data_IF_173513664340
#
_entry.id   IF_173513664340
#
_cell.length_a   1.000
_cell.length_b   1.000
_cell.length_c   1.000
_cell.angle_alpha   90.00
_cell.angle_beta   90.00
_cell.angle_gamma   90.00
#
_symmetry.space_group_name_H-M   'P 1'
#
loop_
_entity.id
_entity.type
_entity.pdbx_description
1 polymer ?
#
# COMPACT_ATOMS: atom_id res chain seq x y z
N UNK A 1 -18.95 -22.08 28.97
CA UNK A 1 -18.81 -22.03 27.48
C UNK A 1 -19.00 -21.21 26.60
N UNK A 2 -18.89 -19.87 26.19
CA UNK A 2 -19.96 -19.22 25.39
C UNK A 2 -20.19 -19.50 23.74
N UNK A 3 -21.73 -20.16 24.20
CA UNK A 3 -22.30 -20.52 22.57
C UNK A 3 -21.71 -19.43 21.41
N UNK A 4 -21.36 -20.35 20.46
CA UNK A 4 -20.37 -19.77 19.59
C UNK A 4 -21.20 -20.18 18.50
N UNK A 5 -22.16 -19.53 17.95
CA UNK A 5 -23.11 -19.43 16.92
C UNK A 5 -23.49 -18.31 16.37
N UNK A 6 -22.38 -17.60 16.34
CA UNK A 6 -22.25 -16.57 15.43
C UNK A 6 -22.91 -16.72 13.75
N UNK A 7 -23.61 -16.67 13.52
CA UNK A 7 -24.51 -16.46 12.32
C UNK A 7 -23.37 -16.18 11.27
N UNK A 8 -22.73 -15.09 11.23
CA UNK A 8 -21.34 -14.92 10.04
C UNK A 8 -20.64 -16.19 10.05
N UNK A 9 -20.29 -17.10 11.04
CA UNK A 9 -19.37 -17.86 11.45
C UNK A 9 -19.55 -18.98 10.51
N UNK A 10 -21.33 -19.57 11.05
CA UNK A 10 -21.85 -20.82 10.26
C UNK A 10 -21.69 -20.43 8.69
N UNK A 11 -22.30 -18.95 8.06
CA UNK A 11 -22.17 -18.80 6.62
C UNK A 11 -20.76 -18.70 5.94
N UNK A 12 -19.81 -18.67 6.32
CA UNK A 12 -18.36 -18.94 6.15
C UNK A 12 -18.62 -20.55 5.94
N UNK A 13 -18.34 -21.21 7.70
CA UNK A 13 -17.89 -22.38 7.52
C UNK A 13 -19.45 -23.35 6.28
N UNK A 14 -20.03 -22.96 6.27
CA UNK A 14 -21.12 -23.87 5.20
C UNK A 14 -20.45 -23.16 3.58
N UNK A 15 -19.23 -22.21 3.58
CA UNK A 15 -19.00 -21.75 2.16
C UNK A 15 -17.33 -22.17 2.25
N UNK A 16 -16.89 -23.02 3.45
CA UNK A 16 -15.50 -23.54 3.03
C UNK A 16 -14.27 -22.03 3.09
N UNK A 17 -15.05 -21.27 3.84
CA UNK A 17 -14.01 -20.09 4.09
C UNK A 17 -13.44 -20.01 5.65
N UNK A 18 -12.52 -20.23 6.25
CA UNK A 18 -11.60 -20.77 7.14
C UNK A 18 -11.24 -19.47 7.86
N UNK A 19 -11.57 -18.53 7.51
CA UNK A 19 -11.10 -16.96 7.85
C UNK A 19 -11.54 -15.48 7.07
N UNK A 20 -11.56 -14.88 8.32
CA UNK A 20 -11.59 -13.80 9.00
C UNK A 20 -11.74 -12.59 7.69
N UNK A 21 -12.56 -11.50 8.65
CA UNK A 21 -12.23 -10.32 8.71
C UNK A 21 -12.01 -9.77 9.48
N UNK A 22 -10.57 -10.02 9.07
CA UNK A 22 -9.19 -9.01 10.55
C UNK A 22 -9.18 -7.38 10.36
N UNK A 23 -10.08 -7.04 9.07
CA UNK A 23 -10.21 -5.51 8.48
C UNK A 23 -11.23 -4.96 9.31
N UNK A 24 -11.51 -5.52 10.16
CA UNK A 24 -13.17 -5.30 10.74
C UNK A 24 -13.03 -4.97 11.92
N UNK A 25 -13.60 -4.36 12.86
CA UNK A 25 -13.26 -4.16 14.27
C UNK A 25 -14.62 -5.52 14.47
N UNK A 26 -14.49 -5.82 16.14
CA UNK A 26 -15.70 -6.82 16.44
C UNK A 26 -17.24 -5.81 16.20
N UNK A 27 -17.03 -4.22 17.01
CA UNK A 27 -18.20 -4.04 16.91
C UNK A 27 -19.20 -3.73 15.42
N UNK A 28 -18.19 -3.50 14.59
CA UNK A 28 -18.55 -3.68 12.63
C UNK A 28 -19.10 -4.81 12.53
N UNK A 29 -18.36 -5.66 12.78
CA UNK A 29 -18.92 -7.45 12.67
C UNK A 29 -20.34 -7.43 13.19
N UNK A 30 -20.48 -7.22 14.22
CA UNK A 30 -21.54 -7.80 15.35
C UNK A 30 -23.18 -6.43 14.61
N UNK A 31 -22.43 -5.64 14.46
CA UNK A 31 -23.47 -4.51 13.74
C UNK A 31 -23.95 -5.12 12.56
N UNK A 32 -23.03 -5.41 10.66
CA UNK A 32 -24.08 -6.35 10.38
C UNK A 32 -24.09 -7.42 10.68
N UNK A 33 -23.95 -8.39 11.35
CA UNK A 33 -24.44 -9.74 11.67
C UNK A 33 -25.91 -9.55 12.44
N UNK A 34 -26.09 -8.55 12.89
CA UNK A 34 -27.70 -8.22 13.25
C UNK A 34 -28.68 -8.17 12.45
N UNK A 35 -28.24 -7.60 11.01
CA UNK A 35 -28.55 -7.28 9.88
C UNK A 35 -29.21 -8.30 9.05
N UNK A 36 -28.65 -9.82 9.55
CA UNK A 36 -29.08 -11.04 9.00
C UNK A 36 -29.94 -11.83 9.65
N UNK A 37 -31.48 -12.15 9.21
CA UNK A 37 -32.27 -12.82 9.62
C UNK A 37 -31.79 -14.12 8.50
N UNK A 38 -32.58 -15.68 9.44
CA UNK A 38 -32.99 -16.60 8.70
C UNK A 38 -34.33 -16.59 8.28
N UNK A 39 -34.46 -17.42 6.92
CA UNK A 39 -35.64 -17.77 6.16
C UNK A 39 -35.94 -18.73 5.07
N UNK A 40 -36.64 -19.33 5.31
CA UNK A 40 -37.00 -20.84 4.44
C UNK A 40 -35.81 -21.42 4.96
N UNK A 41 -35.05 -21.70 6.12
CA UNK A 41 -33.47 -22.43 6.19
C UNK A 41 -32.02 -22.18 5.27
N UNK A 42 -32.47 -20.40 4.96
CA UNK A 42 -31.19 -19.78 4.63
C UNK A 42 -31.18 -18.28 4.78
N UNK A 43 -29.81 -18.04 5.20
CA UNK A 43 -29.39 -16.74 6.25
C UNK A 43 -29.47 -15.44 4.67
N UNK A 44 -30.03 -14.36 5.29
CA UNK A 44 -30.35 -13.18 4.22
C UNK A 44 -29.59 -12.23 5.23
N UNK A 45 -29.21 -11.21 4.32
CA UNK A 45 -28.64 -10.08 5.38
C UNK A 45 -29.61 -8.86 4.62
N UNK A 46 -29.58 -8.15 5.27
CA UNK A 46 -30.57 -6.44 5.02
C UNK A 46 -29.53 -5.61 4.17
N UNK A 47 -29.98 -5.56 2.61
CA UNK A 47 -29.09 -3.88 2.46
C UNK A 47 -28.93 -2.75 2.90
N UNK A 48 -27.77 -2.27 2.98
CA UNK A 48 -28.03 -0.93 3.86
C UNK A 48 -28.79 0.19 2.89
N UNK A 49 -28.07 0.22 1.21
CA UNK A 49 -28.09 1.47 0.64
C UNK A 49 -29.57 0.50 -0.50
N UNK A 50 -29.98 -0.18 -0.25
CA UNK A 50 -30.97 -0.69 -1.43
C UNK A 50 -32.78 -1.44 -0.82
N UNK A 51 -31.97 -1.05 0.89
CA UNK A 51 -33.32 -1.75 1.67
C UNK A 51 -33.77 -2.93 1.50
N UNK A 52 -33.13 -3.89 0.50
CA UNK A 52 -33.74 -5.11 0.11
C UNK A 52 -33.16 -6.43 1.05
N UNK A 53 -33.47 -7.58 1.42
CA UNK A 53 -32.68 -8.55 1.52
C UNK A 53 -32.11 -9.54 0.20
N UNK A 54 -30.51 -9.88 0.59
CA UNK A 54 -29.91 -10.66 0.22
C UNK A 54 -29.86 -12.20 0.23
N UNK A 55 -29.15 -13.10 -0.26
CA UNK A 55 -28.72 -14.14 0.16
C UNK A 55 -27.16 -14.15 1.01
N UNK A 56 -27.18 -13.66 2.23
CA UNK A 56 -25.74 -13.99 2.96
C UNK A 56 -24.70 -14.76 2.40
N UNK A 57 -24.35 -14.40 1.78
CA UNK A 57 -22.82 -14.97 1.35
C UNK A 57 -21.83 -14.03 1.76
N UNK A 58 -20.69 -14.91 2.09
CA UNK A 58 -19.12 -14.05 2.55
C UNK A 58 -18.70 -12.80 1.56
N UNK A 59 -19.06 -12.98 0.49
CA UNK A 59 -18.65 -12.13 -0.22
C UNK A 59 -19.90 -10.74 0.23
N UNK A 60 -21.11 -10.85 0.02
CA UNK A 60 -22.38 -9.46 0.59
C UNK A 60 -22.22 -9.00 1.86
N UNK A 61 -21.67 -10.11 3.10
CA UNK A 61 -21.03 -10.15 3.89
C UNK A 61 -20.13 -8.91 4.33
N UNK A 62 -18.53 -9.16 3.52
CA UNK A 62 -17.86 -8.28 3.24
C UNK A 62 -18.20 -6.92 2.47
N UNK A 63 -19.13 -6.84 1.66
CA UNK A 63 -20.02 -5.69 0.75
C UNK A 63 -20.46 -5.03 1.98
N UNK A 64 -21.01 -5.46 2.74
CA UNK A 64 -22.58 -4.79 3.82
C UNK A 64 -21.35 -4.38 4.82
N UNK A 65 -20.43 -4.97 5.16
CA UNK A 65 -18.78 -4.65 6.25
C UNK A 65 -18.01 -3.24 5.56
N UNK A 66 -18.10 -3.17 4.16
CA UNK A 66 -17.62 -1.89 3.47
C UNK A 66 -18.70 -0.79 3.60
N UNK A 67 -19.67 -0.92 3.41
CA UNK A 67 -20.87 -0.10 3.50
C UNK A 67 -21.19 0.57 4.80
N UNK A 68 -21.62 -0.33 5.65
CA UNK A 68 -21.15 -0.13 7.08
C UNK A 68 -20.20 1.17 7.34
N UNK A 69 -19.15 0.70 7.25
CA UNK A 69 -17.78 1.34 7.56
C UNK A 69 -18.06 2.61 6.93
N UNK A 70 -18.46 2.90 5.56
CA UNK A 70 -18.32 4.02 4.41
C UNK A 70 -19.08 4.95 5.38
N UNK A 71 -20.32 4.58 5.96
CA UNK A 71 -21.72 5.12 6.32
C UNK A 71 -21.17 5.89 7.48
N UNK A 72 -20.60 5.16 8.70
CA UNK A 72 -20.20 5.37 10.05
C UNK A 72 -18.81 6.04 10.10
N UNK A 73 -17.57 5.52 10.10
CA UNK A 73 -16.22 5.77 10.06
C UNK A 73 -15.83 7.24 9.02
N UNK A 74 -16.31 6.83 7.83
CA UNK A 74 -16.09 7.84 6.48
C UNK A 74 -16.83 8.94 6.20
N UNK A 75 -18.17 8.80 6.56
CA UNK A 75 -19.37 9.72 7.01
C UNK A 75 -20.19 9.97 5.35
N UNK A 76 -19.88 9.28 4.72
CA UNK A 76 -20.37 8.87 3.35
C UNK A 76 -21.78 9.01 3.81
N UNK A 77 -22.76 10.08 2.82
CA UNK A 77 -24.36 10.24 2.67
C UNK A 77 -24.68 8.54 1.86
N UNK A 78 -25.32 8.23 2.51
CA UNK A 78 -26.59 6.74 1.80
C UNK A 78 -26.62 7.26 0.20
N UNK A 79 -27.11 8.42 -0.04
CA UNK A 79 -27.08 8.50 -0.86
C UNK A 79 -26.07 9.32 -2.17
N UNK A 80 -24.93 9.05 -1.89
CA UNK A 80 -23.39 9.04 -2.81
C UNK A 80 -23.11 7.56 -2.71
N UNK A 81 -23.58 6.42 -2.28
CA UNK A 81 -23.46 5.04 -2.57
C UNK A 81 -24.21 4.16 -3.29
N UNK A 82 -23.59 4.05 -4.44
CA UNK A 82 -24.32 2.99 -5.42
C UNK A 82 -23.89 1.33 -5.03
N UNK A 83 -24.30 0.63 -5.04
CA UNK A 83 -24.21 -0.89 -5.59
C UNK A 83 -24.70 -1.79 -6.71
N UNK A 84 -23.74 -2.53 -7.14
CA UNK A 84 -23.75 -3.44 -8.17
C UNK A 84 -24.14 -1.91 -9.53
N UNK A 85 -23.37 -1.37 -9.34
CA UNK A 85 -23.44 -0.30 -10.65
C UNK A 85 -22.91 -0.88 -11.66
N UNK A 86 -23.77 -0.92 -12.99
CA UNK A 86 -23.08 -1.19 -14.52
C UNK A 86 -22.47 -0.55 -14.69
N UNK A 87 -20.88 -0.95 -15.56
CA UNK A 87 -19.74 -0.24 -15.97
C UNK A 87 -19.57 -1.02 -17.23
N UNK A 88 -19.68 -0.29 -18.35
CA UNK A 88 -19.46 -0.26 -19.75
C UNK A 88 -18.28 0.12 -20.23
N UNK A 89 -17.78 -1.37 -20.65
CA UNK A 89 -16.26 -1.46 -21.77
C UNK A 89 -16.26 -1.42 -23.36
N UNK A 90 -16.90 -0.11 -23.33
CA UNK A 90 -17.10 0.48 -25.12
C UNK A 90 -18.51 -0.19 -25.55
N UNK A 91 -19.11 -0.92 -26.57
CA UNK A 91 -20.23 -0.99 -27.04
C UNK A 91 -20.73 -2.17 -26.80
N UNK A 92 -19.97 -3.01 -26.01
CA UNK A 92 -20.33 -4.86 -26.04
C UNK A 92 -20.12 -5.48 -24.76
N UNK A 93 -19.80 -4.91 -23.86
CA UNK A 93 -19.21 -5.29 -22.77
C UNK A 93 -19.57 -4.50 -21.45
N UNK A 94 -19.95 -5.04 -20.20
CA UNK A 94 -20.18 -4.56 -19.12
C UNK A 94 -19.83 -5.35 -17.83
N UNK A 95 -19.43 -4.80 -17.35
CA UNK A 95 -19.24 -5.40 -15.21
C UNK A 95 -20.09 -4.67 -14.32
N UNK A 96 -20.22 -5.44 -12.89
CA UNK A 96 -20.80 -4.84 -12.41
C UNK A 96 -19.46 -4.32 -11.24
N UNK A 97 -19.91 -3.55 -10.79
CA UNK A 97 -18.92 -2.49 -9.71
C UNK A 97 -19.97 -2.97 -8.60
N UNK A 98 -19.07 -3.46 -7.46
CA UNK A 98 -19.91 -3.75 -6.39
C UNK A 98 -20.10 -2.72 -5.09
N UNK A 99 -19.60 -1.74 -5.08
CA UNK A 99 -19.87 -0.51 -4.00
C UNK A 99 -19.05 0.70 -4.97
N UNK A 100 -19.95 1.70 -5.32
CA UNK A 100 -19.67 3.15 -6.07
C UNK A 100 -19.81 3.67 -5.24
N UNK A 101 -18.84 4.79 -4.68
CA UNK A 101 -18.95 6.44 -3.94
C UNK A 101 -18.75 7.44 -4.97
N UNK A 102 -20.12 8.04 -4.92
CA UNK A 102 -20.29 8.88 -5.91
C UNK A 102 -19.74 10.58 -5.73
N UNK A 103 -19.05 11.43 -6.90
CA UNK A 103 -18.93 12.88 -6.20
C UNK A 103 -19.99 13.45 -5.86
N UNK A 104 -19.85 14.51 -5.11
CA UNK A 104 -21.20 15.51 -4.23
C UNK A 104 -22.17 15.72 -5.24
N UNK A 105 -21.59 15.53 -6.90
CA UNK A 105 -23.01 15.90 -8.32
C UNK A 105 -23.55 15.01 -7.97
N UNK A 106 -23.40 13.47 -7.50
CA UNK A 106 -24.42 12.38 -7.61
C UNK A 106 -23.94 12.04 -9.15
N UNK A 107 -23.24 12.18 -9.56
CA UNK A 107 -23.22 11.83 -11.00
C UNK A 107 -21.94 10.74 -11.60
N UNK A 108 -20.61 11.20 -11.22
CA UNK A 108 -19.35 10.65 -11.77
C UNK A 108 -18.59 9.69 -10.59
N UNK A 109 -18.22 8.80 -10.39
CA UNK A 109 -17.81 7.84 -9.61
C UNK A 109 -16.18 8.50 -9.33
N UNK A 110 -16.55 8.49 -7.80
CA UNK A 110 -15.06 8.46 -6.91
C UNK A 110 -14.27 8.01 -6.15
N UNK A 111 -14.91 6.94 -5.80
CA UNK A 111 -14.33 5.50 -5.71
C UNK A 111 -15.06 4.85 -5.91
N UNK A 112 -13.86 3.70 -6.51
CA UNK A 112 -15.21 1.98 -6.80
C UNK A 112 -14.42 1.17 -5.97
N UNK A 113 -15.66 0.09 -5.54
CA UNK A 113 -14.93 -0.95 -4.57
C UNK A 113 -14.86 -2.45 -5.48
N UNK A 114 -14.16 -3.20 -5.64
CA UNK A 114 -14.31 -4.66 -5.97
C UNK A 114 -14.22 -5.45 -4.85
N UNK A 115 -14.97 -6.10 -4.30
CA UNK A 115 -14.89 -6.78 -3.42
C UNK A 115 -15.21 -8.24 -3.49
N UNK A 116 -14.44 -9.24 -2.91
CA UNK A 116 -14.38 -10.50 -3.00
C UNK A 116 -14.44 -10.99 -1.59
N UNK A 117 -14.58 -12.45 -1.66
CA UNK A 117 -15.19 -13.36 -0.49
C UNK A 117 -13.53 -13.39 0.02
N UNK A 118 -13.17 -13.84 1.36
CA UNK A 118 -12.27 -14.31 1.97
C UNK A 118 -11.15 -14.97 1.41
N UNK A 119 -10.21 -15.11 1.31
CA UNK A 119 -9.12 -16.22 0.73
C UNK A 119 -9.08 -16.06 -0.71
N UNK A 120 -9.39 -14.90 -1.49
CA UNK A 120 -9.26 -14.74 -3.39
C UNK A 120 -8.67 -13.50 -2.91
N UNK A 121 -7.81 -13.67 -3.97
CA UNK A 121 -7.03 -12.05 -4.08
C UNK A 121 -7.24 -11.88 -5.83
N UNK A 122 -7.73 -12.64 -6.63
CA UNK A 122 -8.01 -11.96 -8.01
C UNK A 122 -9.02 -10.53 -8.33
N UNK A 123 -9.08 -10.00 -9.16
CA UNK A 123 -10.36 -8.81 -9.31
C UNK A 123 -9.59 -7.21 -8.91
N UNK A 124 -8.48 -7.66 -9.17
CA UNK A 124 -7.71 -6.37 -9.11
C UNK A 124 -7.50 -5.48 -10.47
N UNK A 125 -7.16 -6.39 -11.58
CA UNK A 125 -7.16 -6.22 -12.68
C UNK A 125 -8.72 -5.64 -13.32
N UNK A 126 -9.79 -6.58 -12.99
CA UNK A 126 -11.73 -5.54 -13.14
C UNK A 126 -11.57 -4.61 -12.80
N UNK A 127 -11.02 -4.32 -11.55
CA UNK A 127 -11.14 -3.00 -10.72
C UNK A 127 -10.27 -2.41 -11.33
N UNK A 128 -9.35 -2.15 -12.12
CA UNK A 128 -8.24 -1.03 -12.75
C UNK A 128 -9.17 -0.44 -14.35
N UNK A 129 -9.57 -1.91 -15.17
CA UNK A 129 -10.34 -1.46 -15.63
C UNK A 129 -11.97 -0.39 -15.44
N UNK A 130 -12.77 -1.02 -14.44
CA UNK A 130 -13.67 -0.32 -13.74
C UNK A 130 -13.21 1.19 -13.77
N UNK A 131 -11.87 1.47 -12.91
CA UNK A 131 -11.91 2.60 -12.46
C UNK A 131 -11.40 3.88 -14.05
N UNK A 132 -11.07 2.96 -14.56
CA UNK A 132 -10.22 3.42 -16.06
C UNK A 132 -11.83 3.80 -16.73
N UNK A 133 -12.19 2.91 -17.08
CA UNK A 133 -14.25 2.96 -17.93
C UNK A 133 -15.11 4.49 -17.16
N UNK A 134 -15.12 4.37 -15.89
CA UNK A 134 -15.94 5.25 -15.40
C UNK A 134 -15.12 6.74 -14.78
N UNK A 135 -13.72 6.70 -15.49
CA UNK A 135 -12.95 7.67 -15.05
C UNK A 135 -12.71 7.78 -13.14
N UNK A 136 -12.91 7.13 -12.30
CA UNK A 136 -13.06 7.43 -11.41
C UNK A 136 -11.41 7.52 -10.48
N UNK A 137 -11.33 8.18 -9.83
CA UNK A 137 -9.73 8.54 -9.15
C UNK A 137 -9.60 7.34 -8.13
N UNK A 138 -10.17 6.51 -7.76
CA UNK A 138 -10.10 6.02 -6.67
C UNK A 138 -9.81 4.74 -6.44
N UNK A 139 -9.70 3.90 -6.49
CA UNK A 139 -9.88 2.29 -6.64
C UNK A 139 -9.46 1.61 -5.34
N UNK A 140 -10.42 0.64 -4.76
CA UNK A 140 -10.43 -0.41 -3.61
C UNK A 140 -10.95 -1.52 -4.16
N UNK A 141 -9.92 -2.65 -3.70
CA UNK A 141 -9.53 -4.01 -3.71
C UNK A 141 -10.10 -4.02 -2.53
N UNK A 142 -10.99 -5.34 -1.99
CA UNK A 142 -10.79 -6.40 -0.47
C UNK A 142 -11.58 -7.48 -0.67
N UNK A 143 -10.75 -7.94 0.50
CA UNK A 143 -11.13 -9.79 0.83
C UNK A 143 -12.22 -9.27 1.98
N UNK A 144 -11.97 -8.66 2.97
CA UNK A 144 -12.44 -8.52 4.43
C UNK A 144 -11.16 -9.19 5.26
N UNK A 145 -9.94 -9.56 4.45
CA UNK A 145 -8.61 -9.75 5.19
C UNK A 145 -7.27 -8.83 4.66
N UNK A 146 -7.85 -8.39 3.61
CA UNK A 146 -6.72 -7.22 2.53
C UNK A 146 -6.94 -6.40 2.04
N UNK A 147 -6.70 -5.23 2.03
CA UNK A 147 -6.97 -4.10 1.36
C UNK A 147 -6.06 -3.57 0.27
N UNK A 148 -6.60 -3.46 -0.65
CA UNK A 148 -5.50 -2.18 -1.60
C UNK A 148 -6.02 -1.16 -2.00
N UNK A 149 -5.53 0.03 -2.54
CA UNK A 149 -6.39 1.38 -2.02
C UNK A 149 -5.05 1.93 -3.56
N UNK A 150 -5.81 1.97 -4.39
CA UNK A 150 -5.46 2.51 -5.64
C UNK A 150 -6.07 4.21 -6.03
N UNK A 151 -4.62 4.98 -6.21
CA UNK A 151 -5.09 6.34 -7.29
C UNK A 151 -4.97 6.06 -8.00
N UNK A 152 -5.76 6.21 -9.49
CA UNK A 152 -5.46 6.50 -10.70
C UNK A 152 -5.31 8.04 -11.32
N UNK A 153 -3.83 7.94 -11.51
CA UNK A 153 -2.91 9.27 -12.00
C UNK A 153 -3.42 9.73 -13.10
N UNK A 154 -3.50 8.40 -13.96
CA UNK A 154 -4.12 8.51 -15.64
C UNK A 154 -4.14 7.38 -16.35
N UNK A 155 -5.19 6.84 -16.94
CA UNK A 155 -5.74 5.94 -17.34
C UNK A 155 -4.34 4.78 -17.72
N UNK A 156 -4.79 3.52 -17.00
CA UNK A 156 -3.63 2.43 -16.90
C UNK A 156 -2.09 3.00 -15.69
N UNK A 157 -2.41 4.17 -15.33
CA UNK A 157 -1.49 4.28 -14.08
C UNK A 157 -2.20 4.64 -12.53
N UNK A 158 -1.58 3.37 -11.91
CA UNK A 158 -1.96 3.20 -10.70
C UNK A 158 -1.21 3.61 -9.91
N UNK A 159 -0.95 4.28 -8.53
CA UNK A 159 -0.27 4.63 -7.22
C UNK A 159 -0.66 4.08 -6.10
N UNK A 160 -0.33 3.67 -5.09
CA UNK A 160 -1.10 3.07 -4.02
C UNK A 160 -0.93 4.20 -3.24
N UNK A 161 -2.52 4.59 -2.66
CA UNK A 161 -3.00 5.58 -1.22
C UNK A 161 -2.76 5.12 0.18
N UNK A 162 -2.52 5.96 1.28
CA UNK A 162 -2.14 5.32 2.04
C UNK A 162 -3.43 4.92 3.33
N UNK A 163 -4.66 5.39 2.69
CA UNK A 163 -6.22 5.46 3.22
C UNK A 163 -7.76 6.31 2.08
N UNK A 164 -8.20 5.51 2.60
CA UNK A 164 -9.56 6.25 1.74
C UNK A 164 -9.66 7.44 2.28
N UNK A 165 -10.30 8.10 1.80
CA UNK A 165 -10.44 9.66 2.43
C UNK A 165 -12.03 9.99 3.14
N UNK A 166 -12.02 10.66 3.86
CA UNK A 166 -13.42 10.85 4.79
C UNK A 166 -13.79 11.82 3.89
N UNK A 167 -15.68 11.42 4.09
CA UNK A 167 -16.60 12.31 2.54
C UNK A 167 -15.76 14.10 3.27
N UNK A 168 -15.43 14.66 4.16
CA UNK A 168 -14.80 15.74 4.30
C UNK A 168 -13.80 16.07 3.28
N UNK A 169 -12.84 15.19 3.27
CA UNK A 169 -11.56 15.07 2.73
C UNK A 169 -11.80 14.92 0.66
N UNK A 170 -10.45 15.36 0.50
CA UNK A 170 -10.16 15.19 -1.00
C UNK A 170 -9.19 14.05 -1.37
N UNK A 171 -8.95 13.70 -2.31
CA UNK A 171 -8.25 13.18 -2.92
C UNK A 171 -6.75 13.36 -2.67
N UNK A 172 -6.40 14.90 -3.06
CA UNK A 172 -5.63 15.41 -2.73
C UNK A 172 -4.65 15.88 -1.22
N UNK A 173 -5.60 15.85 -0.52
CA UNK A 173 -5.51 15.47 1.58
C UNK A 173 -4.57 14.62 1.64
N UNK A 174 -5.04 13.55 1.16
CA UNK A 174 -4.56 11.96 1.02
C UNK A 174 -3.04 11.67 0.46
N UNK A 175 -3.08 12.86 -0.68
CA UNK A 175 -2.08 12.59 -1.55
C UNK A 175 -0.95 13.13 -0.95
N UNK A 176 -1.27 13.80 0.09
CA UNK A 176 -0.30 15.17 0.30
C UNK A 176 0.69 13.82 2.20
N UNK A 177 -0.44 13.23 2.08
CA UNK A 177 0.13 12.62 3.47
C UNK A 177 1.05 11.60 3.39
N UNK A 178 1.99 11.86 3.91
CA UNK A 178 3.30 11.17 4.40
C UNK A 178 3.27 9.90 5.53
N UNK A 179 3.80 9.21 5.20
CA UNK A 179 3.76 7.79 6.14
C UNK A 179 4.54 7.88 7.04
N UNK A 180 3.82 7.57 8.23
CA UNK A 180 4.50 7.52 10.37
C UNK A 180 5.15 5.86 10.02
N UNK A 181 6.00 6.02 10.73
CA UNK A 181 7.11 4.42 10.88
C UNK A 181 6.06 3.43 11.62
N UNK A 182 4.73 3.81 12.00
CA UNK A 182 4.12 2.58 11.88
C UNK A 182 3.58 2.23 11.42
N UNK A 183 2.81 3.44 10.67
CA UNK A 183 2.04 2.72 9.30
C UNK A 183 3.05 1.80 8.04
N UNK A 184 4.47 2.46 8.17
CA UNK A 184 5.45 1.49 7.48
C UNK A 184 5.54 0.03 7.83
N UNK A 185 5.53 0.06 9.35
CA UNK A 185 5.93 -1.43 10.22
C UNK A 185 4.46 -2.32 9.67
N UNK A 186 3.35 -2.25 9.88
CA UNK A 186 2.07 -2.49 9.75
C UNK A 186 1.72 -2.80 7.97
N UNK A 187 2.68 -2.31 7.37
CA UNK A 187 2.51 -2.55 5.85
C UNK A 187 3.72 -3.29 5.09
N UNK A 188 4.97 -3.48 5.54
CA UNK A 188 5.92 -3.43 5.45
C UNK A 188 6.20 -4.82 4.49
N UNK A 189 6.39 -4.82 3.17
CA UNK A 189 6.37 -5.84 2.46
C UNK A 189 7.46 -6.85 2.41
N UNK A 190 8.46 -6.39 3.19
CA UNK A 190 9.38 -7.34 3.81
C UNK A 190 8.77 -8.62 4.47
N UNK A 191 8.26 -7.81 5.70
CA UNK A 191 7.52 -8.25 6.71
C UNK A 191 6.75 -9.60 5.86
N UNK A 192 5.43 -8.66 5.61
CA UNK A 192 4.38 -9.49 4.37
C UNK A 192 4.94 -10.65 3.72
N UNK A 193 6.29 -10.89 2.93
CA UNK A 193 6.87 -11.99 2.05
C UNK A 193 6.66 -11.73 0.94
N UNK A 194 6.09 -10.22 0.88
CA UNK A 194 6.11 -10.32 -0.78
C UNK A 194 6.70 -9.79 -1.78
N UNK A 195 7.67 -9.54 -0.98
CA UNK A 195 9.03 -8.96 -1.98
C UNK A 195 10.41 -9.45 -1.31
N UNK A 196 12.26 -9.39 -1.49
CA UNK A 196 13.00 -9.33 -0.68
C UNK A 196 13.84 -8.24 -0.95
N UNK A 197 14.23 -7.87 -0.21
CA UNK A 197 15.55 -6.63 -1.02
C UNK A 197 15.85 -7.34 -1.73
N UNK A 198 16.51 -7.90 -1.40
CA UNK A 198 17.99 -8.75 -3.06
C UNK A 198 16.89 -8.71 -3.93
N UNK A 199 15.85 -8.73 -4.27
CA UNK A 199 14.63 -8.81 -5.44
C UNK A 199 14.71 -7.01 -5.80
N UNK A 200 14.33 -6.61 -4.62
CA UNK A 200 13.94 -5.06 -5.25
C UNK A 200 15.62 -4.16 -5.62
N UNK A 201 16.51 -4.80 -5.00
CA UNK A 201 17.69 -4.55 -5.48
C UNK A 201 18.79 -4.44 -7.12
N UNK A 202 17.88 -6.02 -7.14
CA UNK A 202 18.15 -5.92 -8.80
C UNK A 202 17.07 -5.45 -9.50
N UNK A 203 15.64 -5.48 -9.39
CA UNK A 203 14.86 -4.62 -10.35
C UNK A 203 15.47 -3.26 -9.91
N UNK A 204 15.60 -2.53 -9.45
CA UNK A 204 16.19 -1.03 -9.27
C UNK A 204 17.21 -1.11 -10.52
N UNK A 205 18.61 -2.00 -10.37
CA UNK A 205 19.73 -2.20 -10.74
C UNK A 205 19.61 -2.63 -12.36
N UNK A 206 19.29 -3.16 -12.53
CA UNK A 206 18.34 -3.75 -13.93
C UNK A 206 17.18 -2.71 -14.39
N UNK A 207 16.36 -2.12 -14.06
CA UNK A 207 15.26 -1.39 -14.89
C UNK A 207 15.39 0.48 -14.90
N UNK A 208 16.27 0.82 -14.02
CA UNK A 208 16.42 2.05 -13.45
C UNK A 208 18.21 2.47 -13.72
N UNK A 209 19.18 1.76 -12.83
CA UNK A 209 20.24 2.17 -13.03
C UNK A 209 21.44 1.64 -13.99
N UNK A 210 21.09 0.70 -14.14
CA UNK A 210 21.77 -0.09 -15.47
C UNK A 210 22.39 1.38 -16.78
N UNK A 211 21.23 2.02 -16.81
CA UNK A 211 21.19 3.03 -17.95
C UNK A 211 21.59 4.53 -17.40
N UNK A 212 21.71 4.92 -16.21
CA UNK A 212 21.42 5.93 -15.57
C UNK A 212 22.57 6.73 -15.72
N UNK A 213 23.76 6.06 -15.90
CA UNK A 213 24.89 6.62 -15.69
C UNK A 213 25.95 6.93 -15.17
N UNK A 214 25.38 6.46 -13.80
CA UNK A 214 25.90 6.32 -12.56
C UNK A 214 26.69 5.20 -11.72
N UNK A 215 27.35 5.33 -10.80
CA UNK A 215 27.42 3.82 -10.57
C UNK A 215 26.28 3.37 -9.39
N UNK A 216 25.50 2.22 -9.74
CA UNK A 216 24.29 1.37 -9.27
C UNK A 216 24.56 1.33 -7.65
N UNK A 217 25.38 0.78 -7.17
CA UNK A 217 25.85 0.51 -5.73
C UNK A 217 25.95 1.63 -5.09
N UNK A 218 27.04 2.53 -5.54
CA UNK A 218 27.03 3.99 -4.80
C UNK A 218 25.92 4.79 -4.82
N UNK A 219 24.90 4.90 -5.77
CA UNK A 219 23.21 5.65 -5.78
C UNK A 219 22.15 4.58 -5.25
N UNK A 220 22.28 3.33 -4.77
CA UNK A 220 21.33 2.65 -3.54
C UNK A 220 22.31 2.55 -2.43
N UNK A 221 23.44 2.59 -2.35
CA UNK A 221 23.83 3.21 -1.14
C UNK A 221 23.67 4.13 -0.28
N UNK A 222 23.59 5.10 -1.14
CA UNK A 222 22.92 6.84 -0.88
C UNK A 222 21.51 6.91 -0.10
N UNK A 223 20.66 5.88 -1.06
CA UNK A 223 19.21 5.80 -1.08
C UNK A 223 18.92 5.25 0.43
N UNK A 224 19.50 4.51 0.41
CA UNK A 224 19.49 3.13 1.77
C UNK A 224 19.57 4.15 2.86
N UNK A 225 20.80 4.81 3.01
CA UNK A 225 20.87 5.93 3.70
C UNK A 225 20.44 6.44 4.05
N UNK A 226 19.78 7.67 3.23
CA UNK A 226 18.49 8.37 3.39
C UNK A 226 17.37 7.76 4.14
N UNK A 227 16.76 7.00 3.78
CA UNK A 227 15.95 5.90 4.63
C UNK A 227 15.89 5.72 5.86
N UNK A 228 16.90 5.01 6.09
CA UNK A 228 17.46 4.69 7.08
C UNK A 228 17.20 5.93 8.02
N UNK A 229 17.81 6.65 8.09
CA UNK A 229 18.04 8.43 8.53
C UNK A 229 16.60 8.38 8.79
N UNK A 230 15.34 8.71 7.46
CA UNK A 230 14.23 8.99 7.77
C UNK A 230 13.51 8.35 8.97
N UNK A 231 13.36 6.74 8.91
CA UNK A 231 13.13 5.71 9.71
C UNK A 231 13.43 6.22 10.93
N UNK A 232 14.92 6.05 11.33
CA UNK A 232 15.28 6.72 12.82
C UNK A 232 14.90 7.41 13.20
N UNK A 233 14.28 8.82 12.40
CA UNK A 233 13.50 9.82 13.19
C UNK A 233 12.55 9.50 13.19
N UNK A 234 11.47 8.76 12.75
CA UNK A 234 10.40 8.48 13.18
C UNK A 234 10.21 7.32 14.59
N UNK A 235 11.49 6.76 14.74
CA UNK A 235 11.24 6.21 16.14
C UNK A 235 11.86 7.18 17.15
N UNK A 236 12.59 7.99 16.93
CA UNK A 236 12.61 9.50 18.40
C UNK A 236 11.00 10.26 18.13
N UNK A 237 10.29 10.04 17.26
CA UNK A 237 9.31 11.31 16.95
C UNK A 237 8.08 10.10 16.81
N UNK A 238 6.87 9.33 16.97
CA UNK A 238 5.85 9.09 16.70
C UNK A 238 5.31 9.62 15.93
N UNK A 239 4.89 10.76 16.19
CA UNK A 239 4.04 11.70 14.98
C UNK A 239 5.03 12.36 13.75
N UNK A 240 6.46 11.88 13.62
CA UNK A 240 6.84 12.59 12.32
C UNK A 240 6.62 11.61 11.50
N UNK A 241 6.27 12.55 10.06
CA UNK A 241 6.17 11.51 9.06
C UNK A 241 7.03 11.81 7.98
N UNK A 242 7.48 10.98 7.90
CA UNK A 242 8.38 10.00 6.82
C UNK A 242 8.54 10.52 5.33
N UNK A 243 9.66 11.05 5.19
CA UNK A 243 9.97 12.06 4.01
C UNK A 243 10.77 11.09 2.68
N UNK A 244 10.64 10.25 3.29
CA UNK A 244 11.51 9.49 1.97
C UNK A 244 10.24 8.65 1.29
N UNK A 245 9.48 9.34 0.25
CA UNK A 245 8.14 9.26 0.29
C UNK A 245 7.77 10.06 -1.55
N UNK A 246 7.13 9.36 -2.25
CA UNK A 246 7.08 9.93 -3.98
C UNK A 246 5.56 10.60 -3.63
N UNK A 247 4.19 10.54 -3.15
CA UNK A 247 3.33 10.79 -3.42
C UNK A 247 2.78 11.83 -4.37
N UNK A 248 2.41 12.63 -3.74
CA UNK A 248 1.77 13.68 -4.92
C UNK A 248 3.01 14.72 -5.57
N UNK A 249 4.64 14.87 -5.28
CA UNK A 249 5.79 15.18 -5.44
C UNK A 249 6.34 15.36 -6.54
N UNK A 250 6.36 16.03 -7.35
CA UNK A 250 7.46 16.05 -8.65
C UNK A 250 8.56 15.63 -8.58
N UNK A 251 9.14 15.39 -9.39
CA UNK A 251 10.54 14.33 -9.53
C UNK A 251 11.70 15.55 -8.99
N UNK A 252 11.61 16.91 -9.02
CA UNK A 252 12.08 17.87 -8.33
C UNK A 252 12.04 17.73 -6.90
N UNK A 253 10.77 17.80 -6.36
CA UNK A 253 10.72 17.68 -4.72
C UNK A 253 10.78 16.50 -4.12
N UNK A 254 10.88 15.47 -5.04
CA UNK A 254 11.58 13.95 -4.31
C UNK A 254 12.94 14.43 -3.90
N UNK A 255 14.11 14.64 -5.25
CA UNK A 255 14.90 15.00 -5.36
C UNK A 255 15.44 16.12 -4.06
N UNK A 256 14.69 17.34 -3.87
CA UNK A 256 15.04 17.45 -2.71
C UNK A 256 14.82 17.04 -1.65
N UNK A 257 14.00 16.52 -1.01
CA UNK A 257 13.17 15.70 0.03
C UNK A 257 14.69 14.44 0.37
N UNK A 258 14.98 13.49 -0.77
CA UNK A 258 15.87 12.37 0.02
C UNK A 258 17.46 13.43 -0.34
N UNK A 259 17.81 14.27 -0.81
CA UNK A 259 19.01 14.65 -0.77
C UNK A 259 18.87 15.82 0.71
N UNK A 260 18.22 16.50 1.07
CA UNK A 260 17.97 16.51 2.69
C UNK A 260 18.26 15.68 3.60
N UNK A 261 17.34 14.66 3.75
CA UNK A 261 17.62 12.98 4.11
C UNK A 261 19.28 12.64 4.44
N UNK A 262 19.45 12.27 2.60
CA UNK A 262 21.50 12.41 3.12
C UNK A 262 21.71 13.15 3.61
N UNK A 263 22.29 14.52 3.42
CA UNK A 263 22.51 15.18 4.81
C UNK A 263 22.35 15.32 5.79
N UNK A 264 21.11 14.83 6.30
CA UNK A 264 20.98 14.42 7.62
C UNK A 264 21.62 13.57 8.25
N UNK A 265 21.81 11.86 6.95
CA UNK A 265 22.60 11.15 7.27
C UNK A 265 23.65 11.18 7.38
N UNK A 266 24.30 12.15 6.93
CA UNK A 266 26.23 12.44 6.79
C UNK A 266 26.47 13.15 8.00
N UNK A 267 25.46 13.63 8.59
CA UNK A 267 25.51 14.48 9.77
C UNK A 267 25.42 13.50 11.21
N UNK A 268 24.79 12.36 11.06
CA UNK A 268 24.43 11.66 12.33
C UNK A 268 25.50 10.79 12.17
N UNK A 269 25.69 10.09 11.05
CA UNK A 269 26.92 9.05 11.08
C UNK A 269 28.11 9.81 10.09
N UNK A 270 29.29 10.12 10.69
CA UNK A 270 30.07 11.30 10.40
C UNK A 270 30.98 9.87 10.06
N UNK A 271 31.99 9.89 8.71
CA UNK A 271 32.91 9.15 8.49
C UNK A 271 32.19 7.77 7.49
N UNK A 272 31.22 8.11 7.39
CA UNK A 272 30.33 7.02 6.28
C UNK A 272 30.62 7.63 4.73
N UNK A 273 29.79 9.03 4.73
CA UNK A 273 30.19 9.53 3.47
C UNK A 273 31.47 10.62 3.42
N UNK A 274 31.55 11.06 2.44
CA UNK A 274 32.33 12.63 1.86
C UNK A 274 31.32 13.51 2.02
N UNK A 275 31.85 14.30 2.09
CA UNK A 275 31.15 15.92 2.12
C UNK A 275 30.25 16.31 0.73
N UNK A 276 31.42 15.42 -0.01
CA UNK A 276 31.18 15.98 -1.38
C UNK A 276 30.24 15.23 -2.17
N UNK A 277 30.18 13.97 -1.31
CA UNK A 277 28.90 12.56 -1.75
C UNK A 277 27.21 13.34 -2.03
N UNK A 278 26.72 13.08 -3.23
CA UNK A 278 25.52 13.64 -3.12
C UNK A 278 24.51 12.56 -4.04
N UNK A 279 23.28 12.87 -4.40
CA UNK A 279 22.28 11.94 -5.39
C UNK A 279 23.18 11.94 -6.40
N UNK A 280 23.51 11.36 -7.57
CA UNK A 280 24.18 11.57 -8.95
C UNK A 280 22.81 11.37 -9.93
N UNK A 281 21.85 10.88 -9.37
CA UNK A 281 20.10 10.45 -10.44
C UNK A 281 19.71 11.63 -10.70
N UNK A 282 19.03 11.23 -12.02
CA UNK A 282 18.21 12.28 -12.43
C UNK A 282 16.82 12.20 -11.55
N UNK A 283 15.99 13.32 -11.98
CA UNK A 283 15.11 13.44 -11.25
C UNK A 283 14.10 12.30 -11.63
N UNK A 284 14.10 12.09 -12.23
CA UNK A 284 12.42 10.78 -12.65
C UNK A 284 13.38 9.64 -12.08
N UNK A 285 14.38 8.90 -12.69
CA UNK A 285 15.24 7.66 -12.35
C UNK A 285 15.00 7.61 -10.37
N UNK A 286 15.03 8.82 -9.65
CA UNK A 286 15.41 8.67 -8.52
C UNK A 286 13.42 8.59 -8.02
N UNK A 287 12.87 9.51 -8.46
CA UNK A 287 11.66 9.02 -8.36
C UNK A 287 10.76 7.47 -8.08
N UNK A 288 11.66 7.12 -9.28
CA UNK A 288 11.15 5.53 -9.41
C UNK A 288 11.76 4.97 -8.59
N UNK A 289 13.14 5.00 -8.28
CA UNK A 289 13.95 4.56 -7.22
C UNK A 289 13.23 4.21 -5.79
N UNK A 290 13.14 5.66 -5.51
CA UNK A 290 12.02 5.82 -4.11
C UNK A 290 11.09 5.35 -4.37
N UNK A 291 9.75 5.21 -4.68
CA UNK A 291 8.58 4.36 -4.89
C UNK A 291 9.07 2.67 -5.05
N UNK A 292 10.00 2.24 -5.39
CA UNK A 292 10.73 0.94 -5.01
C UNK A 292 10.81 0.52 -3.09
N UNK A 293 11.70 1.59 -2.89
CA UNK A 293 12.10 1.49 -1.64
C UNK A 293 11.47 1.83 -0.28
N UNK A 294 10.24 3.04 -0.78
CA UNK A 294 9.12 3.80 0.02
C UNK A 294 8.40 2.81 0.79
N UNK A 295 8.33 1.32 0.30
CA UNK A 295 7.47 0.59 1.01
C UNK A 295 7.64 -0.81 1.78
N UNK A 296 8.99 -0.07 1.76
CA UNK A 296 9.63 -1.25 2.72
C UNK A 296 10.06 -0.82 4.19
N UNK A 297 10.40 -1.28 5.35
CA UNK A 297 11.25 -0.76 6.38
C UNK A 297 12.79 -1.34 6.67
N UNK A 298 13.56 -0.76 6.93
CA UNK A 298 14.84 -1.12 6.65
C UNK A 298 15.30 -0.90 8.28
N UNK A 299 15.20 0.02 8.75
CA UNK A 299 15.83 0.27 10.11
C UNK A 299 15.37 -0.60 11.27
N UNK A 300 16.10 -1.35 12.01
CA UNK A 300 15.50 -2.70 12.71
C UNK A 300 15.22 -3.83 12.42
N UNK A 301 15.03 -3.65 10.80
CA UNK A 301 14.77 -5.28 9.96
C UNK A 301 16.02 -6.06 10.11
N UNK A 302 15.91 -7.08 9.95
CA UNK A 302 16.46 -8.58 10.30
C UNK A 302 17.71 -7.88 9.73
N UNK A 303 19.06 -7.71 10.40
CA UNK A 303 20.51 -7.65 9.82
C UNK A 303 20.64 -8.50 8.66
N UNK A 304 20.22 -9.72 8.91
CA UNK A 304 20.62 -10.70 7.81
C UNK A 304 20.25 -10.00 6.21
N UNK A 305 18.84 -9.66 6.49
CA UNK A 305 18.11 -9.60 5.36
C UNK A 305 19.01 -8.02 4.59
N UNK A 306 19.79 -7.32 5.43
CA UNK A 306 20.68 -5.95 5.18
C UNK A 306 21.70 -6.72 4.50
N UNK A 307 22.66 -7.42 5.26
CA UNK A 307 23.87 -7.92 4.74
C UNK A 307 23.58 -8.52 3.86
N UNK A 308 22.24 -9.79 3.07
CA UNK A 308 22.46 -10.68 2.26
C UNK A 308 22.19 -9.66 0.82
N UNK A 309 21.17 -8.78 1.01
CA UNK A 309 21.38 -7.62 0.25
C UNK A 309 22.64 -6.46 -0.88
N UNK A 310 23.71 -6.87 0.65
CA UNK A 310 24.80 -5.87 0.34
C UNK A 310 25.87 -6.62 -0.12
N UNK A 311 26.03 -7.87 -0.15
CA UNK A 311 27.04 -9.03 -0.31
C UNK A 311 26.37 -9.53 -1.85
N UNK A 312 25.44 -9.17 -1.99
CA UNK A 312 24.62 -9.26 -3.66
C UNK A 312 25.37 -7.94 -4.15
N UNK A 313 25.44 -7.10 -3.91
CA UNK A 313 25.78 -5.67 -4.47
C UNK A 313 27.56 -5.70 -4.69
N UNK A 314 28.34 -6.21 -3.80
CA UNK A 314 29.69 -6.21 -3.00
C UNK A 314 30.00 -6.70 -4.75
N UNK A 315 30.41 -7.86 -5.23
CA UNK A 315 30.26 -8.39 -6.42
C UNK A 315 30.58 -8.14 -7.96
N UNK A 316 29.37 -7.35 -7.98
CA UNK A 316 29.29 -6.31 -8.88
C UNK A 316 30.53 -5.14 -8.99
N UNK A 317 30.72 -4.61 -7.75
CA UNK A 317 31.77 -3.62 -8.27
C UNK A 317 32.84 -4.30 -8.04
N UNK A 318 33.53 -5.25 -7.32
CA UNK A 318 34.45 -5.87 -7.56
C UNK A 318 34.86 -6.18 -9.08
N UNK A 319 34.10 -6.66 -9.91
CA UNK A 319 34.37 -7.29 -11.05
C UNK A 319 34.77 -6.24 -11.98
N UNK A 320 34.82 -4.79 -11.45
CA UNK A 320 35.34 -3.42 -12.80
C UNK A 320 36.56 -3.21 -11.98
N UNK A 321 36.99 -4.17 -11.08
CA UNK A 321 38.54 -3.46 -10.00
C UNK A 321 39.02 -4.66 -8.88
N UNK A 322 40.10 -5.43 -9.60
CA UNK A 322 40.78 -6.10 -9.50
C UNK A 322 40.78 -6.88 -7.90
N UNK A 323 40.10 -8.58 -7.95
CA UNK A 323 41.04 -9.48 -7.15
C UNK A 323 40.75 -9.13 -5.50
N UNK A 324 40.10 -8.10 -4.73
CA UNK A 324 39.79 -8.67 -3.33
C UNK A 324 38.62 -8.38 -3.13
N UNK A 325 38.16 -9.27 -1.99
CA UNK A 325 37.39 -9.08 -1.49
C UNK A 325 37.12 -8.50 0.11
N UNK A 326 36.94 -7.15 0.05
CA UNK A 326 36.95 -6.70 1.43
C UNK A 326 35.35 -5.92 1.51
N UNK A 327 34.95 -6.33 2.81
CA UNK A 327 33.79 -5.52 3.51
C UNK A 327 34.10 -3.83 3.12
N UNK A 328 33.50 -3.72 2.70
CA UNK A 328 34.08 -1.91 2.50
C UNK A 328 33.76 -1.26 3.98
N UNK A 329 34.36 -0.33 4.19
CA UNK A 329 34.33 -0.09 5.74
C UNK A 329 33.27 0.56 5.74
N UNK A 330 32.28 1.48 5.08
CA UNK A 330 31.04 1.67 5.28
C UNK A 330 30.08 0.86 5.92
N UNK A 331 29.65 -0.44 5.45
CA UNK A 331 29.42 -1.50 5.66
C UNK A 331 29.69 -1.87 7.18
N UNK A 332 30.83 -2.08 7.09
CA UNK A 332 31.08 -2.56 8.65
C UNK A 332 30.68 -1.63 9.75
N UNK A 333 31.19 -0.08 9.79
CA UNK A 333 30.53 1.07 10.29
C UNK A 333 29.08 1.18 10.43
N UNK A 334 28.80 0.32 9.50
CA UNK A 334 26.79 0.53 9.84
C UNK A 334 26.12 -0.44 10.70
N UNK A 335 27.07 -1.67 10.46
CA UNK A 335 26.58 -2.57 11.17
C UNK A 335 26.84 -2.75 12.89
N UNK A 336 28.26 -2.32 12.92
CA UNK A 336 28.53 -1.95 14.23
C UNK A 336 27.82 -0.54 14.82
N UNK A 337 27.07 0.31 14.00
CA UNK A 337 26.29 1.69 15.10
C UNK A 337 24.85 1.36 14.42
N UNK A 338 24.51 0.12 14.14
CA UNK A 338 23.08 -0.28 14.26
C UNK A 338 22.61 -1.33 15.62
N UNK A 339 24.27 -1.96 16.68
CA UNK A 339 24.07 -2.75 17.12
C UNK A 339 24.35 -1.69 18.65
#
# INVERSE_FOLDING_TARGET
MPNNHSKINQIFSASDVKHGLSLFTNNEIKAVEAMIIERDGKFHIKCQIKDKYKIAKPEEIVRQLWIYRLLTEYNYPKARIDIERVVYFGSRDSGLADIVVLQENLRYPYIIFEIKRPQRTEGLEQLKSYCNAEGAPIGIWSNGNEIIRLHREEPNIFVEIPRIPKVTETLRDILKERWTLRWLEEHDELKQGKTTLKKILLDLEELVLGNAGVDPFEEIFKLIYAKLYDEWKGINDSSYQLEFFVGDRSPEQVKQAISNLLEGAKREWQGVFEPTDKIELRNDHLKVCVSFLEKIKLFNSNLRIIDEAFEYLIPQVSKKKEGQFFTPRPVEDMVVKML
#
